data_IF_450314649955
#
_entry.id   IF_450314649955
#
_cell.length_a   1.000
_cell.length_b   1.000
_cell.length_c   1.000
_cell.angle_alpha   90.00
_cell.angle_beta   90.00
_cell.angle_gamma   90.00
#
_symmetry.space_group_name_H-M   'P 1'
#
loop_
_entity.id
_entity.type
_entity.pdbx_description
1 polymer ?
#
# COMPACT_ATOMS: atom_id res chain seq x y z
N UNK A 1 2.93 26.84 38.33
CA UNK A 1 2.80 27.85 37.08
C UNK A 1 1.85 26.75 35.74
N UNK A 2 2.74 25.54 35.73
CA UNK A 2 1.86 24.62 34.59
C UNK A 2 0.90 24.64 34.95
N UNK A 3 0.35 23.70 36.35
CA UNK A 3 -0.68 23.23 36.49
C UNK A 3 -2.03 24.86 36.32
N UNK A 4 -1.70 25.80 36.49
CA UNK A 4 -2.84 26.69 36.14
C UNK A 4 -3.28 26.20 34.83
N UNK A 5 -2.34 27.12 34.10
CA UNK A 5 -2.48 27.02 32.93
C UNK A 5 -2.93 25.67 32.19
N UNK A 6 -2.77 24.72 32.47
CA UNK A 6 -3.48 23.11 32.39
C UNK A 6 -4.84 23.35 32.72
N UNK A 7 -5.60 23.77 34.03
CA UNK A 7 -6.63 23.75 34.77
C UNK A 7 -7.92 24.84 33.46
N UNK A 8 -6.94 25.94 33.57
CA UNK A 8 -7.46 27.34 32.43
C UNK A 8 -7.80 26.27 30.87
N UNK A 9 -6.99 25.74 30.54
CA UNK A 9 -7.05 24.83 29.03
C UNK A 9 -8.04 23.95 29.43
N UNK A 10 -7.87 23.24 30.20
CA UNK A 10 -9.08 22.34 30.60
C UNK A 10 -10.66 22.80 30.58
N UNK A 11 -10.98 23.90 30.98
CA UNK A 11 -12.02 24.75 31.47
C UNK A 11 -12.63 25.15 29.99
N UNK A 12 -11.26 25.75 29.38
CA UNK A 12 -11.84 26.34 28.11
C UNK A 12 -12.06 24.74 26.96
N UNK A 13 -11.71 24.21 27.43
CA UNK A 13 -12.29 22.66 26.68
C UNK A 13 -13.60 22.36 26.84
N UNK A 14 -13.96 22.00 28.25
CA UNK A 14 -15.40 22.14 28.63
C UNK A 14 -16.60 23.29 28.02
N UNK A 15 -15.63 24.16 27.90
CA UNK A 15 -17.06 25.83 27.23
C UNK A 15 -17.02 25.49 26.08
N UNK A 16 -16.60 24.18 24.97
CA UNK A 16 -16.41 24.51 23.75
C UNK A 16 -15.20 24.95 22.79
N UNK A 17 -13.92 25.83 23.90
CA UNK A 17 -13.21 26.40 22.60
C UNK A 17 -12.38 24.70 21.89
N UNK A 18 -12.19 25.60 20.79
CA UNK A 18 -11.91 24.80 19.51
C UNK A 18 -10.37 25.00 19.73
N UNK A 19 -9.58 25.83 20.39
CA UNK A 19 -8.23 26.39 20.34
C UNK A 19 -7.87 25.47 21.61
N UNK A 20 -8.79 25.10 22.64
CA UNK A 20 -7.93 24.39 23.74
C UNK A 20 -7.38 23.00 23.61
N UNK A 21 -7.78 21.96 22.34
CA UNK A 21 -7.32 21.12 22.34
C UNK A 21 -5.60 20.97 21.74
N UNK A 22 -5.67 21.76 20.47
CA UNK A 22 -4.23 22.47 20.18
C UNK A 22 -3.24 22.77 21.84
N UNK A 23 -3.92 23.51 22.43
CA UNK A 23 -2.86 24.10 23.71
C UNK A 23 -2.91 23.02 24.61
N UNK A 24 -3.34 21.86 24.74
CA UNK A 24 -3.49 20.73 25.80
C UNK A 24 -2.37 19.91 24.91
N UNK A 25 -2.48 20.07 23.80
CA UNK A 25 -1.26 18.87 22.97
C UNK A 25 -0.05 19.08 23.27
N UNK A 26 -0.05 20.80 22.71
CA UNK A 26 1.49 21.41 22.83
C UNK A 26 2.13 21.17 24.64
N UNK A 27 0.65 21.53 25.65
CA UNK A 27 1.67 21.12 26.98
C UNK A 27 1.82 19.43 27.00
N UNK A 28 0.84 18.69 26.87
CA UNK A 28 1.13 17.46 26.70
C UNK A 28 2.38 16.74 26.23
N UNK A 29 3.07 16.96 24.69
CA UNK A 29 4.13 17.26 24.19
C UNK A 29 5.21 17.22 24.46
N UNK A 30 5.21 18.53 25.59
CA UNK A 30 5.91 19.49 26.21
C UNK A 30 6.87 18.31 27.32
N UNK A 31 8.20 18.58 26.90
CA UNK A 31 9.24 17.86 27.36
C UNK A 31 9.30 18.41 29.43
N UNK A 32 8.70 19.06 29.93
CA UNK A 32 8.29 19.51 30.83
C UNK A 32 7.14 18.87 31.64
N UNK A 33 6.15 18.18 31.37
CA UNK A 33 4.95 17.97 31.75
C UNK A 33 4.99 16.79 31.86
N UNK A 34 4.45 16.89 33.07
CA UNK A 34 5.15 15.52 34.27
C UNK A 34 3.68 14.21 34.04
N UNK A 35 3.87 12.91 34.53
CA UNK A 35 2.89 11.79 34.19
C UNK A 35 1.29 12.40 34.56
N UNK A 36 1.46 13.13 35.71
CA UNK A 36 0.04 13.07 36.19
C UNK A 36 -0.86 14.18 35.31
N UNK A 37 0.10 15.34 34.72
CA UNK A 37 -0.40 16.38 34.27
C UNK A 37 -0.70 15.90 32.85
N UNK A 38 -0.09 14.58 32.17
CA UNK A 38 -0.49 14.13 30.81
C UNK A 38 -1.63 13.80 30.85
N UNK A 39 -1.93 12.71 32.01
CA UNK A 39 -3.28 11.79 32.30
C UNK A 39 -4.13 12.77 32.75
N UNK A 40 -4.42 14.16 33.21
CA UNK A 40 -5.20 15.21 33.36
C UNK A 40 -5.93 15.63 32.02
N UNK A 41 -4.54 15.60 31.20
CA UNK A 41 -5.58 16.14 29.92
C UNK A 41 -5.64 15.77 29.38
N UNK A 42 -5.45 14.14 28.77
CA UNK A 42 -6.02 12.99 28.27
C UNK A 42 -7.30 12.43 28.67
N UNK A 43 -7.22 12.57 30.28
CA UNK A 43 -8.60 12.34 30.73
C UNK A 43 -9.59 13.52 30.36
N UNK A 44 -9.47 14.90 30.47
CA UNK A 44 -10.09 16.11 30.14
C UNK A 44 -10.29 15.79 28.30
N UNK A 45 -9.67 15.18 27.69
CA UNK A 45 -9.99 15.15 25.95
C UNK A 45 -10.74 13.91 25.73
N UNK A 46 -11.00 13.09 27.12
CA UNK A 46 -12.08 11.90 26.90
C UNK A 46 -13.03 11.84 27.16
N UNK A 47 -12.84 12.97 27.93
CA UNK A 47 -14.24 13.64 28.95
C UNK A 47 -15.37 14.42 27.58
N UNK A 48 -14.57 15.06 26.76
CA UNK A 48 -15.28 15.79 25.83
C UNK A 48 -15.74 14.45 24.42
N UNK A 49 -15.28 13.59 24.22
CA UNK A 49 -15.49 12.15 23.81
C UNK A 49 -16.40 11.00 24.16
N UNK A 50 -17.18 11.51 25.34
CA UNK A 50 -18.01 10.94 25.73
C UNK A 50 -19.39 10.39 25.49
N UNK A 51 -20.29 9.86 25.61
CA UNK A 51 -21.51 9.51 25.30
C UNK A 51 -22.13 10.39 24.91
N UNK A 52 -22.31 11.34 26.19
CA UNK A 52 -23.24 12.31 26.61
C UNK A 52 -23.16 13.25 25.51
N UNK A 53 -21.95 14.11 25.11
CA UNK A 53 -21.44 15.05 23.97
C UNK A 53 -22.00 14.34 22.43
N UNK A 54 -21.48 13.52 22.39
CA UNK A 54 -22.22 12.22 21.20
C UNK A 54 -23.56 12.42 20.95
N UNK A 55 -24.35 12.26 22.11
CA UNK A 55 -26.05 12.42 21.88
C UNK A 55 -26.02 14.01 21.96
N UNK A 56 -25.67 14.48 22.43
CA UNK A 56 -26.05 15.90 22.53
C UNK A 56 -25.98 16.67 20.68
N UNK A 57 -24.45 16.21 20.22
CA UNK A 57 -23.89 16.57 19.09
C UNK A 57 -24.96 16.00 17.78
N UNK A 58 -25.16 14.98 18.07
CA UNK A 58 -26.65 14.25 17.48
C UNK A 58 -27.79 15.40 17.27
N UNK A 59 -28.36 15.75 18.13
CA UNK A 59 -29.43 16.78 18.89
C UNK A 59 -29.33 17.77 17.75
N UNK A 60 -28.02 18.61 18.28
CA UNK A 60 -27.85 20.10 17.67
C UNK A 60 -27.46 20.09 16.39
N UNK A 61 -26.85 18.94 15.78
CA UNK A 61 -26.04 19.23 14.36
C UNK A 61 -25.22 20.24 13.93
N UNK A 62 -24.95 20.46 15.33
CA UNK A 62 -23.73 21.93 14.91
C UNK A 62 -22.34 20.58 15.12
N UNK A 63 -21.48 21.34 13.86
CA UNK A 63 -20.18 20.63 13.69
C UNK A 63 -19.25 20.36 15.02
N UNK A 64 -19.24 19.13 14.71
CA UNK A 64 -18.22 18.79 16.40
C UNK A 64 -16.85 19.16 15.78
N UNK A 65 -16.56 20.21 15.94
CA UNK A 65 -15.11 20.61 15.35
C UNK A 65 -14.01 20.29 16.18
N UNK A 66 -14.29 20.81 18.00
CA UNK A 66 -13.88 20.20 19.10
C UNK A 66 -13.43 19.17 19.34
N UNK A 67 -14.53 17.77 19.34
CA UNK A 67 -14.37 16.68 19.06
C UNK A 67 -12.92 16.05 17.91
N UNK A 68 -13.42 16.44 16.58
CA UNK A 68 -12.39 16.71 15.91
C UNK A 68 -11.18 16.58 16.21
N UNK A 69 -10.73 17.67 16.94
CA UNK A 69 -9.37 18.29 16.66
C UNK A 69 -8.96 17.72 18.06
N UNK A 70 -10.17 16.83 19.35
CA UNK A 70 -9.33 15.85 20.30
C UNK A 70 -9.02 14.71 19.88
N UNK A 71 -9.78 14.42 19.22
CA UNK A 71 -9.31 12.89 18.39
C UNK A 71 -8.37 12.82 17.16
N UNK A 72 -7.76 14.79 17.23
CA UNK A 72 -6.23 14.42 16.33
C UNK A 72 -5.10 14.30 17.51
N UNK A 73 -5.38 15.08 18.57
CA UNK A 73 -4.99 15.71 19.70
C UNK A 73 -4.47 14.10 20.11
N UNK A 74 -5.54 13.26 20.46
CA UNK A 74 -5.08 12.24 21.29
C UNK A 74 -4.04 11.17 20.50
N UNK A 75 -4.08 11.55 19.10
CA UNK A 75 -3.21 10.78 17.99
C UNK A 75 -2.32 11.00 18.16
N UNK A 76 -1.69 12.47 18.16
CA UNK A 76 -0.39 13.35 18.63
C UNK A 76 0.57 12.66 19.68
N UNK A 77 -0.61 12.50 20.60
CA UNK A 77 -0.52 12.89 22.14
C UNK A 77 0.44 11.26 22.69
N UNK A 78 -0.42 10.08 22.37
CA UNK A 78 0.02 9.44 22.99
C UNK A 78 1.42 8.46 22.66
N UNK A 79 1.46 8.62 20.79
CA UNK A 79 2.89 7.64 20.78
C UNK A 79 4.15 8.65 21.55
N UNK A 80 4.13 9.60 21.93
CA UNK A 80 4.85 10.16 22.14
C UNK A 80 5.76 9.95 23.86
N UNK A 81 4.64 9.85 24.45
CA UNK A 81 4.59 9.60 25.90
C UNK A 81 4.69 8.02 25.97
N UNK A 82 4.40 7.13 25.15
CA UNK A 82 4.65 5.57 25.74
C UNK A 82 5.98 5.68 25.48
N UNK A 83 6.84 6.37 25.04
CA UNK A 83 8.49 5.81 25.14
C UNK A 83 9.02 6.15 26.74
N UNK A 84 8.25 7.26 27.44
CA UNK A 84 8.28 6.91 29.10
C UNK A 84 7.70 5.99 29.55
N UNK A 85 8.17 5.10 31.18
CA UNK A 85 7.58 4.90 32.05
C UNK A 85 6.06 5.01 32.23
N UNK A 86 4.80 4.54 32.27
CA UNK A 86 3.78 5.21 32.07
C UNK A 86 2.54 4.81 31.62
N UNK A 87 3.41 3.53 30.38
CA UNK A 87 2.61 3.33 29.29
C UNK A 87 1.48 2.62 29.48
N UNK A 88 1.61 1.87 30.30
CA UNK A 88 0.07 0.69 30.75
C UNK A 88 -1.12 2.10 30.98
N UNK A 89 -1.01 2.41 32.10
CA UNK A 89 -1.78 3.45 31.93
C UNK A 89 -2.63 4.12 31.32
N UNK A 90 -1.71 4.50 30.40
CA UNK A 90 -2.39 5.33 29.06
C UNK A 90 -3.41 4.24 28.36
N UNK A 91 -2.66 3.04 27.88
CA UNK A 91 -3.47 2.20 27.53
C UNK A 91 -4.43 1.57 27.88
N UNK A 92 -4.56 1.41 29.52
CA UNK A 92 -5.38 0.76 30.39
C UNK A 92 -7.02 2.07 29.45
N UNK A 93 -6.26 3.02 29.98
CA UNK A 93 -7.63 4.47 30.06
C UNK A 93 -8.44 4.33 27.94
N UNK A 94 -7.14 4.17 27.60
CA UNK A 94 -7.72 4.10 26.00
C UNK A 94 -8.85 3.09 25.58
N UNK A 95 -8.11 1.80 26.09
CA UNK A 95 -8.98 0.74 26.21
C UNK A 95 -10.23 1.02 26.89
N UNK A 96 -10.20 1.27 27.94
CA UNK A 96 -11.56 1.74 29.07
C UNK A 96 -12.59 2.78 28.05
N UNK A 97 -11.94 3.48 27.09
CA UNK A 97 -12.77 4.63 26.25
C UNK A 97 -12.66 4.01 24.68
N UNK A 98 -12.62 3.19 24.11
CA UNK A 98 -12.78 2.32 22.94
C UNK A 98 -14.18 2.26 22.26
N UNK A 99 -15.11 2.23 22.96
CA UNK A 99 -16.36 2.18 22.56
C UNK A 99 -16.77 3.43 22.50
N UNK A 100 -16.66 4.60 22.99
CA UNK A 100 -17.08 5.91 22.89
C UNK A 100 -16.35 6.37 21.56
N UNK A 101 -14.84 6.14 21.50
CA UNK A 101 -14.29 6.78 20.32
C UNK A 101 -14.78 5.95 18.81
N UNK A 102 -14.78 4.77 19.45
CA UNK A 102 -15.64 4.19 18.32
C UNK A 102 -16.63 4.32 17.30
N UNK A 103 -17.65 5.07 18.37
CA UNK A 103 -19.15 5.63 18.04
C UNK A 103 -19.03 6.94 18.01
N UNK A 104 -17.81 7.75 17.74
CA UNK A 104 -17.64 8.97 17.54
C UNK A 104 -16.69 8.97 16.17
N UNK A 105 -16.16 7.91 15.81
CA UNK A 105 -15.46 7.68 14.42
C UNK A 105 -16.56 7.49 13.29
N UNK A 106 -17.24 6.52 14.06
CA UNK A 106 -18.24 6.21 13.26
C UNK A 106 -19.30 7.58 12.87
N UNK A 107 -19.66 8.27 14.05
CA UNK A 107 -20.62 9.62 13.97
C UNK A 107 -19.67 10.29 12.75
N UNK A 108 -18.61 10.88 12.99
CA UNK A 108 -17.76 11.94 12.78
C UNK A 108 -17.93 11.34 10.92
N UNK A 109 -17.71 9.98 10.70
CA UNK A 109 -17.98 9.33 9.06
C UNK A 109 -19.21 10.02 8.84
N UNK A 110 -20.12 8.82 9.13
CA UNK A 110 -21.58 8.45 8.29
C UNK A 110 -22.07 10.30 8.21
N UNK A 111 -22.13 11.21 9.20
CA UNK A 111 -22.89 12.40 9.62
C UNK A 111 -22.47 13.38 8.83
N UNK A 112 -20.64 13.46 8.73
CA UNK A 112 -19.94 14.77 8.42
C UNK A 112 -19.16 14.36 6.61
N UNK A 113 -18.32 13.25 7.16
CA UNK A 113 -17.57 12.88 5.83
C UNK A 113 -18.33 12.38 5.04
N UNK A 114 -19.18 11.63 4.99
CA UNK A 114 -20.28 11.47 3.43
C UNK A 114 -20.73 12.13 3.28
N UNK A 115 -21.35 13.27 3.69
CA UNK A 115 -22.36 14.14 3.73
C UNK A 115 -21.79 15.63 2.76
N UNK A 116 -22.26 15.32 1.31
CA UNK A 116 -21.57 16.36 0.34
C UNK A 116 -21.77 17.88 0.80
N UNK A 117 -22.92 18.07 1.38
CA UNK A 117 -23.82 19.36 2.06
C UNK A 117 -23.46 19.82 2.79
N UNK A 118 -22.05 19.20 4.10
CA UNK A 118 -21.17 19.68 4.73
C UNK A 118 -20.16 20.31 4.02
N UNK A 119 -19.61 21.42 5.06
CA UNK A 119 -18.25 22.09 4.62
C UNK A 119 -17.04 21.28 4.21
N UNK A 120 -16.62 21.22 3.32
CA UNK A 120 -15.48 20.72 2.75
C UNK A 120 -14.18 20.50 3.88
N UNK A 121 -13.92 21.26 4.34
CA UNK A 121 -12.83 21.91 5.42
C UNK A 121 -12.87 21.20 6.71
N UNK A 122 -14.15 21.34 7.08
CA UNK A 122 -14.82 19.90 8.05
C UNK A 122 -14.49 18.70 8.21
N UNK A 123 -15.21 18.24 6.50
CA UNK A 123 -14.78 17.07 6.44
C UNK A 123 -13.46 16.52 5.89
N UNK A 124 -12.63 17.40 5.92
CA UNK A 124 -11.42 17.03 5.71
C UNK A 124 -10.38 16.96 7.12
N UNK A 125 -11.33 17.64 8.14
CA UNK A 125 -10.51 17.97 9.73
C UNK A 125 -10.68 16.49 10.15
N UNK A 126 -12.18 15.68 9.80
CA UNK A 126 -13.01 15.37 10.70
C UNK A 126 -12.14 13.74 9.73
N UNK A 127 -11.94 13.48 8.73
CA UNK A 127 -11.39 12.34 8.14
C UNK A 127 -9.95 12.22 8.52
N UNK A 128 -9.33 13.32 8.45
CA UNK A 128 -7.89 13.72 9.29
C UNK A 128 -7.84 13.01 10.37
N UNK A 129 -9.27 13.70 11.14
CA UNK A 129 -9.06 13.02 12.72
C UNK A 129 -9.10 11.48 13.07
N UNK A 130 -10.15 10.88 11.90
CA UNK A 130 -9.98 9.26 11.85
C UNK A 130 -9.11 8.84 11.66
N UNK A 131 -8.08 9.31 10.77
CA UNK A 131 -7.02 8.63 10.29
C UNK A 131 -5.63 8.69 11.06
N UNK A 132 -5.87 9.66 11.74
CA UNK A 132 -4.84 10.19 12.48
C UNK A 132 -5.09 9.04 13.85
N UNK A 133 -5.98 9.19 14.51
CA UNK A 133 -6.52 8.24 15.59
C UNK A 133 -6.37 6.82 15.00
N UNK A 134 -6.63 5.66 13.97
CA UNK A 134 -6.68 5.19 13.96
C UNK A 134 -4.91 4.41 13.26
N UNK A 135 -4.54 5.62 12.56
CA UNK A 135 -3.08 5.30 12.54
C UNK A 135 -1.95 4.87 13.81
N UNK A 136 -2.50 5.55 15.25
CA UNK A 136 -1.70 5.03 16.07
C UNK A 136 -1.65 3.91 16.46
N UNK A 137 -2.59 2.86 16.01
CA UNK A 137 -3.12 1.47 16.59
C UNK A 137 -1.86 0.74 15.72
N UNK A 138 -1.54 1.00 14.71
CA UNK A 138 -0.41 0.49 14.09
C UNK A 138 0.72 0.37 14.77
N UNK A 139 1.10 1.47 15.91
CA UNK A 139 2.57 1.16 16.75
C UNK A 139 2.17 -0.40 17.50
N UNK A 140 3.93 -0.71 17.22
CA UNK A 140 3.41 -2.07 18.31
C UNK A 140 3.41 -2.10 19.88
N UNK A 141 3.45 -1.22 19.86
CA UNK A 141 3.03 -1.01 21.45
C UNK A 141 1.78 -1.09 21.97
N UNK A 142 1.04 -0.56 21.04
CA UNK A 142 -0.55 -1.18 20.79
C UNK A 142 -1.48 -1.82 20.23
N UNK A 143 -0.17 -3.25 20.01
CA UNK A 143 -0.55 -4.43 19.28
C UNK A 143 -1.57 -5.17 20.51
N UNK A 144 -1.99 -4.68 21.87
CA UNK A 144 -3.22 -5.46 22.76
C UNK A 144 -4.27 -4.63 22.35
N UNK A 145 -4.01 -3.66 22.19
CA UNK A 145 -5.50 -2.70 21.82
C UNK A 145 -5.81 -3.05 20.22
N UNK A 146 -4.87 -3.82 18.80
CA UNK A 146 -5.11 -3.73 17.65
C UNK A 146 -6.39 -4.71 17.30
N UNK A 147 -6.20 -5.92 18.35
CA UNK A 147 -6.85 -6.80 17.92
C UNK A 147 -8.25 -6.67 18.43
N UNK A 148 -8.90 -5.88 19.14
CA UNK A 148 -10.09 -4.95 19.29
C UNK A 148 -10.33 -4.30 18.45
N UNK A 149 -9.71 -3.28 18.10
CA UNK A 149 -10.26 -2.18 16.70
C UNK A 149 -9.93 -2.78 15.43
N UNK A 150 -9.71 -4.14 15.07
CA UNK A 150 -9.21 -4.63 13.56
C UNK A 150 -10.44 -5.91 13.77
N UNK A 151 -10.76 -5.79 14.82
CA UNK A 151 -11.99 -7.29 14.77
C UNK A 151 -13.35 -6.17 14.93
N UNK A 152 -13.68 -4.81 15.15
CA UNK A 152 -14.21 -4.15 14.84
C UNK A 152 -14.77 -3.58 13.18
N UNK A 153 -15.52 -4.81 12.54
CA UNK A 153 -15.96 -4.73 11.30
C UNK A 153 -16.46 -3.35 10.42
N UNK A 154 -17.11 -2.01 11.89
CA UNK A 154 -17.00 -1.16 10.85
C UNK A 154 -15.59 -0.27 10.70
N UNK A 155 -15.08 -0.67 11.53
CA UNK A 155 -13.52 0.25 11.25
C UNK A 155 -12.88 0.23 9.97
N UNK A 156 -12.78 -1.12 9.81
CA UNK A 156 -11.63 -2.12 8.53
C UNK A 156 -12.33 -1.00 7.49
N UNK A 157 -14.02 -1.06 7.31
CA UNK A 157 -15.08 -0.41 6.18
C UNK A 157 -14.70 1.31 6.41
N UNK A 158 -14.66 1.23 7.41
CA UNK A 158 -14.58 3.13 7.39
C UNK A 158 -12.90 3.61 6.55
N UNK A 159 -12.22 2.71 6.67
CA UNK A 159 -10.99 3.09 6.44
C UNK A 159 -10.60 2.93 4.99
N UNK A 160 -11.19 1.67 4.39
CA UNK A 160 -11.01 1.58 2.89
C UNK A 160 -12.19 2.15 2.18
N UNK A 161 -13.33 2.73 2.71
CA UNK A 161 -14.29 3.54 2.46
C UNK A 161 -13.64 5.69 2.53
N UNK A 162 -12.41 5.98 3.08
CA UNK A 162 -11.88 7.03 3.36
C UNK A 162 -10.61 6.51 2.30
N UNK A 163 -10.47 5.71 1.98
CA UNK A 163 -9.08 5.34 1.11
C UNK A 163 -9.88 5.69 -0.40
N UNK A 164 -10.81 4.88 -0.65
CA UNK A 164 -11.85 4.89 -1.64
C UNK A 164 -12.43 6.26 -1.79
N UNK A 165 -12.56 7.10 -0.97
CA UNK A 165 -12.93 8.72 -1.36
C UNK A 165 -11.75 9.45 -1.92
N UNK A 166 -10.39 8.88 -1.52
CA UNK A 166 -9.40 9.94 -1.95
C UNK A 166 -9.33 9.67 -3.80
N UNK A 167 -10.07 8.51 -4.05
CA UNK A 167 -9.32 8.39 -5.33
C UNK A 167 -10.95 9.28 -6.26
N UNK A 168 -12.24 8.62 -5.55
CA UNK A 168 -13.36 9.72 -6.05
C UNK A 168 -13.68 10.84 -6.21
N UNK A 169 -12.50 11.59 -5.29
CA UNK A 169 -12.88 12.94 -4.67
C UNK A 169 -11.44 13.68 -4.48
N UNK A 170 -10.68 14.02 -5.37
CA UNK A 170 -9.31 14.36 -5.82
C UNK A 170 -9.45 15.63 -4.74
N UNK A 171 -10.33 16.61 -4.12
CA UNK A 171 -10.01 17.35 -2.90
C UNK A 171 -9.83 16.50 -1.66
N UNK A 172 -9.86 15.13 -1.58
CA UNK A 172 -9.50 14.10 -0.21
C UNK A 172 -8.83 13.93 -0.58
N UNK A 173 -8.02 13.81 -1.52
CA UNK A 173 -5.79 13.84 -1.89
C UNK A 173 -5.38 14.48 -1.35
N UNK A 174 -4.50 14.41 -0.07
CA UNK A 174 -3.15 15.04 0.44
C UNK A 174 -2.65 15.66 -0.69
N UNK A 175 -2.39 15.57 -2.04
CA UNK A 175 -1.76 16.03 -2.76
C UNK A 175 -2.22 17.80 -3.27
N UNK A 176 -3.35 18.04 -2.39
CA UNK A 176 -4.48 19.56 -2.51
C UNK A 176 -4.09 20.29 -1.39
N UNK A 177 -3.88 19.68 -0.09
CA UNK A 177 -3.41 20.32 1.02
C UNK A 177 -2.36 20.41 1.66
N UNK A 178 -1.42 21.19 1.57
CA UNK A 178 0.15 21.10 1.91
C UNK A 178 0.67 21.78 3.76
N UNK A 179 -1.00 22.24 4.26
CA UNK A 179 -0.60 22.72 5.49
C UNK A 179 -0.86 22.33 6.36
N UNK A 180 -1.65 21.01 6.34
CA UNK A 180 -1.85 19.74 7.52
C UNK A 180 -1.06 18.86 6.95
N UNK A 181 -0.28 18.23 6.91
CA UNK A 181 0.28 17.18 6.87
C UNK A 181 -0.43 16.25 8.01
N UNK A 182 -1.12 15.34 7.90
CA UNK A 182 -1.72 14.52 8.82
C UNK A 182 -0.67 13.14 9.30
N UNK A 183 -0.27 12.71 10.58
CA UNK A 183 0.15 12.24 10.97
C UNK A 183 0.11 10.92 10.65
N UNK A 184 -0.64 10.08 9.87
CA UNK A 184 -0.65 9.05 9.74
C UNK A 184 -1.42 9.10 8.12
N UNK A 185 -0.79 8.05 7.26
CA UNK A 185 -1.42 7.83 5.91
C UNK A 185 -2.48 7.01 5.43
N UNK A 186 -3.71 6.93 5.09
CA UNK A 186 -4.40 5.81 5.14
C UNK A 186 -3.84 4.50 4.09
N UNK A 187 -2.53 4.95 3.32
CA UNK A 187 -2.29 3.68 2.60
C UNK A 187 -1.16 3.04 3.19
N UNK A 188 -0.67 3.37 4.32
CA UNK A 188 0.00 3.18 5.41
C UNK A 188 -0.45 2.95 6.36
N UNK A 189 -1.47 2.70 6.95
CA UNK A 189 -2.36 2.30 8.25
C UNK A 189 -2.89 0.93 7.65
N UNK A 190 -3.55 0.97 6.41
CA UNK A 190 -3.80 -0.23 5.64
C UNK A 190 -2.82 -1.23 5.69
N UNK A 191 -1.60 -1.05 4.62
CA UNK A 191 -0.18 -1.95 4.76
C UNK A 191 -0.10 -2.14 5.74
N UNK A 192 0.66 -1.87 7.15
CA UNK A 192 0.89 -2.04 8.29
C UNK A 192 -0.50 -2.90 8.94
N UNK A 193 -1.70 -2.61 8.96
CA UNK A 193 -2.57 -3.49 9.52
C UNK A 193 -2.88 -4.72 7.84
N UNK A 194 -2.55 -4.86 7.29
CA UNK A 194 -2.38 -5.95 6.21
C UNK A 194 -1.40 -6.82 6.75
N UNK A 195 -0.29 -6.40 7.09
CA UNK A 195 1.18 -7.03 6.91
C UNK A 195 0.48 -7.69 9.02
N UNK A 196 0.04 -7.13 9.40
CA UNK A 196 -0.08 -7.80 11.02
C UNK A 196 -1.07 -8.42 10.57
N UNK A 197 -1.85 -8.63 9.83
CA UNK A 197 -3.05 -10.13 9.99
C UNK A 197 -2.45 -10.90 8.84
N UNK A 198 -1.40 -10.67 7.57
CA UNK A 198 -0.86 -11.90 7.16
C UNK A 198 -0.07 -13.24 8.01
N UNK A 199 0.18 -12.41 9.26
CA UNK A 199 0.52 -13.35 10.42
C UNK A 199 -0.54 -14.13 11.00
N UNK A 200 -1.69 -13.72 10.84
CA UNK A 200 -3.14 -14.57 11.84
C UNK A 200 -4.38 -14.55 11.16
N UNK A 201 -3.90 -14.66 9.61
CA UNK A 201 -5.19 -15.86 8.99
C UNK A 201 -6.74 -15.11 8.97
N UNK A 202 -7.61 -13.59 9.37
CA UNK A 202 -8.59 -13.31 9.69
C UNK A 202 -9.21 -12.35 8.70
N UNK A 203 -8.91 -11.68 7.55
CA UNK A 203 -9.34 -10.99 6.99
C UNK A 203 -11.24 -11.07 6.17
N UNK A 204 -12.27 -10.33 6.92
CA UNK A 204 -13.57 -10.16 6.69
C UNK A 204 -13.13 -9.85 5.97
N UNK A 205 -12.91 -10.05 4.48
CA UNK A 205 -12.92 -9.59 3.20
C UNK A 205 -14.51 -8.97 2.43
N UNK A 206 -15.65 -9.45 3.53
CA UNK A 206 -17.36 -9.15 3.14
C UNK A 206 -17.01 -7.45 3.50
N UNK A 207 -16.58 -7.20 4.64
CA UNK A 207 -16.35 -5.79 5.48
C UNK A 207 -14.98 -5.41 4.71
N UNK A 208 -13.99 -5.49 4.42
CA UNK A 208 -13.03 -4.62 3.20
C UNK A 208 -13.89 -4.46 1.88
N UNK A 209 -14.88 -5.37 1.36
CA UNK A 209 -15.62 -5.05 0.16
C UNK A 209 -16.70 -4.36 0.03
N UNK A 210 -16.84 -3.86 1.60
CA UNK A 210 -18.73 -3.45 1.81
C UNK A 210 -18.54 -2.11 1.20
N UNK A 211 -16.96 -0.93 2.06
CA UNK A 211 -17.34 0.56 1.08
C UNK A 211 -17.39 0.15 -0.67
N UNK A 212 -16.97 -0.96 -0.91
CA UNK A 212 -16.98 -0.90 -2.55
C UNK A 212 -18.23 -1.90 -3.51
N UNK A 213 -19.27 -1.97 -2.18
CA UNK A 213 -20.65 -2.53 -2.61
C UNK A 213 -20.76 -4.35 -2.90
N UNK A 214 -18.89 -4.83 -2.33
CA UNK A 214 -19.18 -6.15 -2.98
C UNK A 214 -18.51 -6.17 -3.74
N UNK A 215 -17.91 -5.19 -4.75
CA UNK A 215 -17.19 -5.17 -6.23
C UNK A 215 -16.16 -5.23 -5.88
N UNK A 216 -15.16 -6.46 -6.03
CA UNK A 216 -13.73 -6.73 -6.18
C UNK A 216 -13.07 -6.09 -7.13
N UNK A 217 -13.86 -5.63 -8.18
CA UNK A 217 -12.96 -4.74 -9.50
C UNK A 217 -12.94 -3.53 -8.90
N UNK A 218 -14.38 -2.65 -8.35
CA UNK A 218 -13.98 -1.85 -7.79
C UNK A 218 -12.63 -1.40 -6.46
N UNK A 219 -12.31 -2.04 -5.95
CA UNK A 219 -12.01 -1.82 -5.33
C UNK A 219 -10.40 -2.18 -5.54
N UNK A 220 -9.96 -2.82 -6.73
CA UNK A 220 -8.67 -3.41 -7.68
C UNK A 220 -8.43 -1.83 -7.95
N UNK A 221 -9.58 -1.48 -8.90
CA UNK A 221 -9.27 0.04 -9.49
C UNK A 221 -9.09 1.06 -8.37
N UNK A 222 -9.74 1.60 -7.40
CA UNK A 222 -9.55 2.31 -6.39
C UNK A 222 -7.99 2.29 -6.19
N UNK A 223 -7.21 0.61 -6.07
CA UNK A 223 -5.99 0.40 -5.23
C UNK A 223 -4.96 1.02 -6.29
N UNK A 224 -4.92 0.78 -7.85
CA UNK A 224 -4.15 1.41 -8.77
C UNK A 224 -4.50 3.06 -9.29
N UNK A 225 -5.78 2.94 -8.63
CA UNK A 225 -5.85 4.74 -8.77
C UNK A 225 -4.74 5.77 -8.46
N UNK A 226 -4.73 4.95 -6.45
CA UNK A 226 -4.12 5.60 -5.64
C UNK A 226 -2.42 5.70 -6.40
N UNK A 227 -2.01 4.48 -7.10
CA UNK A 227 -0.72 4.40 -7.24
C UNK A 227 -0.49 5.48 -8.16
N UNK A 228 -1.32 5.30 -8.87
CA UNK A 228 -1.32 6.51 -10.32
C UNK A 228 -0.95 7.76 -9.98
N UNK A 229 -1.78 8.33 -8.92
CA UNK A 229 -2.04 9.70 -8.15
C UNK A 229 -0.56 9.97 -7.88
N UNK A 230 -0.04 9.00 -6.93
CA UNK A 230 0.33 9.09 -6.22
C UNK A 230 2.21 9.37 -6.64
N UNK A 231 2.16 8.39 -8.04
CA UNK A 231 3.04 9.08 -8.86
C UNK A 231 3.32 10.03 -9.74
N UNK A 232 1.78 10.05 -9.87
CA UNK A 232 2.02 11.71 -10.86
C UNK A 232 2.35 13.07 -10.34
N UNK A 233 2.13 12.91 -8.48
CA UNK A 233 2.49 13.99 -7.76
C UNK A 233 3.84 14.76 -8.28
N UNK A 234 3.76 15.74 -7.78
CA UNK A 234 5.42 17.08 -8.20
C UNK A 234 5.11 17.64 -7.39
N UNK A 235 6.41 17.40 -5.97
CA UNK A 235 7.49 17.04 -5.95
C UNK A 235 6.71 15.28 -6.18
N UNK A 236 7.01 13.97 -6.21
CA UNK A 236 6.69 12.84 -6.04
C UNK A 236 7.17 12.59 -4.19
N UNK A 237 6.14 11.96 -3.77
CA UNK A 237 6.12 11.11 -2.58
C UNK A 237 6.20 10.02 -2.39
N UNK A 238 7.63 9.48 -2.07
CA UNK A 238 7.94 8.12 -2.72
C UNK A 238 7.65 7.25 -1.04
N UNK A 239 7.33 7.44 0.33
CA UNK A 239 6.94 6.99 1.07
C UNK A 239 5.43 6.49 0.56
N UNK A 240 4.66 7.16 0.05
CA UNK A 240 3.19 7.39 -0.06
C UNK A 240 3.34 6.04 -1.36
N UNK A 241 4.22 6.03 -2.40
CA UNK A 241 4.18 4.80 -3.46
C UNK A 241 4.90 3.60 -2.98
N UNK A 242 5.50 3.92 -1.82
CA UNK A 242 6.08 2.29 -1.32
C UNK A 242 5.01 1.44 -0.87
N UNK A 243 3.95 2.67 0.23
CA UNK A 243 2.94 1.78 0.65
C UNK A 243 1.77 1.68 0.00
N UNK A 244 1.53 1.66 -1.20
CA UNK A 244 0.09 2.09 -2.22
C UNK A 244 0.99 0.35 -3.01
N UNK A 245 2.10 0.24 -3.32
CA UNK A 245 3.10 -0.76 -3.79
C UNK A 245 2.71 -2.24 -2.86
N UNK A 246 3.14 -2.20 -1.34
CA UNK A 246 2.92 -2.98 -0.87
C UNK A 246 1.49 -3.38 -0.47
N UNK A 247 0.43 -2.72 -0.12
CA UNK A 247 -0.92 -2.62 0.29
C UNK A 247 -1.86 -3.35 -1.34
N UNK A 248 -1.25 -3.30 -2.81
CA UNK A 248 -1.69 -3.65 -3.87
C UNK A 248 -1.08 -5.26 -3.51
N UNK A 249 0.71 -5.71 -2.76
CA UNK A 249 0.65 -6.71 -3.15
C UNK A 249 0.08 -7.40 -1.44
N UNK A 250 -0.02 -7.40 -0.43
CA UNK A 250 -0.86 -7.68 0.31
C UNK A 250 -2.28 -7.96 0.05
N UNK A 251 -3.28 -6.72 -0.91
CA UNK A 251 -4.95 -7.36 -1.08
C UNK A 251 -4.61 -8.36 -2.34
N UNK A 252 -3.08 -8.81 -3.17
CA UNK A 252 -2.72 -9.59 -4.61
C UNK A 252 -2.90 -11.29 -3.42
N UNK A 253 -2.60 -11.73 -1.83
CA UNK A 253 -2.88 -12.20 -1.41
C UNK A 253 -3.97 -13.13 -1.41
N UNK A 254 -5.15 -12.59 -1.57
CA UNK A 254 -6.71 -13.63 -1.85
C UNK A 254 -6.63 -13.43 -3.74
N UNK A 255 -6.98 -14.15 -4.30
CA UNK A 255 -6.98 -14.67 -5.70
C UNK A 255 -8.62 -13.91 -5.85
N UNK A 256 -9.17 -13.70 -5.14
CA UNK A 256 -10.51 -13.03 -6.04
C UNK A 256 -10.48 -11.65 -6.28
N UNK A 257 -9.18 -10.84 -5.45
CA UNK A 257 -8.77 -9.48 -5.44
C UNK A 257 -7.55 -9.46 -6.66
N UNK A 258 -6.91 -10.34 -6.52
CA UNK A 258 -5.46 -10.75 -7.54
C UNK A 258 -6.11 -10.66 -8.92
N UNK A 259 -7.19 -11.40 -8.76
CA UNK A 259 -7.46 -11.41 -10.39
C UNK A 259 -8.08 -10.08 -11.53
N UNK A 260 -8.88 -9.57 -10.61
CA UNK A 260 -9.26 -8.23 -11.04
C UNK A 260 -7.92 -6.76 -11.61
N UNK A 261 -7.17 -6.88 -10.40
CA UNK A 261 -6.07 -6.34 -10.25
C UNK A 261 -5.22 -6.30 -11.76
N UNK A 262 -4.83 -7.97 -11.87
CA UNK A 262 -3.94 -8.90 -13.00
C UNK A 262 -5.26 -7.84 -14.71
N UNK A 263 -5.97 -8.45 -14.82
CA UNK A 263 -7.36 -7.90 -15.54
C UNK A 263 -7.15 -6.26 -15.89
N UNK A 264 -6.89 -5.27 -14.79
CA UNK A 264 -6.92 -4.28 -14.63
C UNK A 264 -5.69 -3.67 -15.11
N UNK A 265 -4.82 -4.38 -15.31
CA UNK A 265 -3.28 -4.54 -16.22
C UNK A 265 -2.03 -4.22 -14.57
N UNK A 266 -2.22 -4.30 -13.27
CA UNK A 266 -1.51 -3.88 -12.46
C UNK A 266 0.13 -4.15 -12.91
N UNK A 267 0.01 -5.27 -13.36
CA UNK A 267 1.70 -5.80 -13.97
C UNK A 267 2.20 -4.22 -15.34
N UNK A 268 1.36 -3.92 -16.27
CA UNK A 268 2.01 -3.11 -17.04
C UNK A 268 2.16 -1.55 -15.84
N UNK A 269 1.23 -1.12 -15.32
CA UNK A 269 1.43 0.17 -14.32
C UNK A 269 2.67 -0.12 -13.45
N UNK A 270 2.79 -1.13 -12.60
CA UNK A 270 4.26 -1.19 -11.78
C UNK A 270 5.47 -1.01 -13.17
N UNK A 271 5.34 -1.39 -14.09
CA UNK A 271 6.57 -1.71 -15.00
C UNK A 271 6.65 -0.17 -15.51
N UNK A 272 4.95 0.67 -15.54
CA UNK A 272 5.54 2.21 -16.22
C UNK A 272 6.06 2.74 -14.67
N UNK A 273 5.26 2.69 -13.59
CA UNK A 273 6.24 3.44 -12.37
C UNK A 273 7.60 3.11 -12.28
N UNK A 274 7.38 1.88 -12.15
CA UNK A 274 9.54 1.32 -12.36
C UNK A 274 10.28 2.50 -13.37
N UNK A 275 9.76 2.41 -14.67
CA UNK A 275 10.48 2.96 -15.92
C UNK A 275 10.41 4.36 -15.14
N UNK A 276 9.54 5.19 -14.94
CA UNK A 276 9.58 6.77 -14.59
C UNK A 276 10.43 6.91 -13.32
N UNK A 277 10.73 5.53 -12.40
CA UNK A 277 11.35 6.08 -11.34
C UNK A 277 12.75 6.17 -11.46
N UNK A 278 13.03 5.10 -12.48
CA UNK A 278 14.76 4.91 -12.94
C UNK A 278 15.27 6.25 -13.41
N UNK A 279 14.24 6.44 -14.35
CA UNK A 279 14.50 7.67 -15.00
C UNK A 279 14.64 9.34 -14.35
N UNK A 280 14.29 9.30 -12.70
CA UNK A 280 14.31 10.22 -12.24
C UNK A 280 15.18 11.01 -11.31
N UNK A 281 15.68 12.44 -11.45
CA UNK A 281 16.80 12.59 -10.55
C UNK A 281 15.93 13.22 -9.72
N UNK A 282 16.22 12.19 -8.31
CA UNK A 282 16.14 12.70 -7.05
C UNK A 282 17.35 13.08 -6.45
N UNK A 283 16.93 13.77 -5.43
CA UNK A 283 17.89 14.30 -4.02
C UNK A 283 18.60 13.04 -3.57
N UNK A 284 20.22 13.38 -2.84
CA UNK A 284 20.65 12.21 -2.26
C UNK A 284 19.74 11.67 -0.80
N UNK A 285 19.40 12.35 -0.60
CA UNK A 285 18.33 12.17 0.87
C UNK A 285 16.84 11.16 0.38
N UNK A 286 16.83 11.22 -0.85
CA UNK A 286 15.71 10.29 -1.44
C UNK A 286 16.10 9.74 -2.20
N UNK A 287 17.47 8.74 -2.46
CA UNK A 287 18.07 7.81 -3.12
C UNK A 287 17.21 6.75 -2.47
N UNK A 288 17.29 6.20 -1.74
CA UNK A 288 17.14 4.75 -0.82
C UNK A 288 15.50 4.74 -0.82
N UNK A 289 14.57 5.71 -0.87
CA UNK A 289 12.98 5.18 -0.83
C UNK A 289 12.69 5.06 -2.76
N UNK A 290 13.60 6.05 -3.57
CA UNK A 290 13.33 5.42 -4.92
C UNK A 290 13.56 4.33 -5.31
N UNK A 291 14.82 3.26 -4.78
CA UNK A 291 15.44 2.16 -4.82
C UNK A 291 14.55 1.58 -3.96
N UNK A 292 13.46 1.63 -2.82
CA UNK A 292 12.70 0.83 -2.15
C UNK A 292 11.24 1.15 -2.94
N UNK A 293 11.06 1.84 -3.96
CA UNK A 293 9.75 1.53 -4.67
C UNK A 293 9.72 1.06 -5.79
N UNK A 294 11.47 0.84 -6.35
CA UNK A 294 11.36 0.07 -7.51
C UNK A 294 12.23 -1.66 -7.02
N UNK A 295 12.31 -1.91 -5.96
CA UNK A 295 12.49 -3.23 -5.87
C UNK A 295 11.10 -3.92 -5.27
N UNK A 296 10.54 -3.43 -4.55
CA UNK A 296 9.23 -3.41 -4.78
C UNK A 296 8.40 -3.81 -5.32
N UNK A 297 8.28 -3.20 -6.55
CA UNK A 297 7.69 -3.09 -7.87
C UNK A 297 8.32 -4.65 -8.19
N UNK A 298 9.31 -4.93 -7.99
CA UNK A 298 9.85 -6.21 -8.60
C UNK A 298 9.31 -7.16 -7.78
N UNK A 299 8.98 -6.74 -6.60
CA UNK A 299 8.71 -7.85 -5.66
C UNK A 299 6.91 -8.32 -6.22
N UNK A 300 5.84 -7.18 -6.23
CA UNK A 300 5.05 -7.44 -6.46
C UNK A 300 4.66 -8.51 -8.03
N UNK A 301 5.65 -7.89 -8.89
CA UNK A 301 6.00 -8.61 -10.53
C UNK A 301 5.77 -9.75 -10.08
N UNK A 302 7.03 -10.19 -9.45
CA UNK A 302 8.13 -11.54 -8.98
C UNK A 302 6.96 -12.50 -8.46
N UNK A 303 5.84 -11.92 -7.61
CA UNK A 303 4.93 -12.76 -6.79
C UNK A 303 3.90 -13.16 -7.92
N UNK A 304 3.69 -12.61 -8.66
CA UNK A 304 2.43 -12.77 -9.86
C UNK A 304 2.04 -12.99 -10.76
N UNK A 305 3.82 -12.66 -11.53
CA UNK A 305 3.65 -12.97 -13.31
C UNK A 305 3.46 -14.44 -13.25
N UNK A 306 4.00 -15.34 -12.76
CA UNK A 306 3.65 -16.68 -12.91
C UNK A 306 2.27 -17.08 -12.60
N UNK A 307 1.49 -16.31 -12.20
CA UNK A 307 0.18 -16.57 -11.52
C UNK A 307 -0.83 -17.24 -12.84
N UNK A 308 -1.90 -18.46 -12.95
CA UNK A 308 -2.55 -19.06 -13.51
C UNK A 308 -1.16 -19.58 -14.66
N UNK A 309 -1.08 -19.08 -15.98
CA UNK A 309 -0.16 -19.38 -16.68
C UNK A 309 1.15 -18.82 -17.05
N UNK A 310 0.87 -17.43 -16.82
CA UNK A 310 2.04 -16.11 -17.04
C UNK A 310 1.96 -15.44 -17.89
N UNK A 311 1.40 -16.34 -19.31
CA UNK A 311 1.74 -15.72 -20.61
C UNK A 311 1.04 -14.37 -20.49
N UNK A 312 -0.21 -13.77 -20.39
CA UNK A 312 -0.44 -12.59 -20.86
C UNK A 312 0.47 -11.41 -20.17
N UNK A 313 0.73 -11.84 -18.54
CA UNK A 313 1.47 -11.07 -17.87
C UNK A 313 2.81 -10.49 -18.28
N UNK A 314 2.98 -11.62 -18.94
CA UNK A 314 4.89 -11.57 -19.34
C UNK A 314 4.90 -10.52 -20.29
N UNK A 315 3.89 -11.13 -21.36
CA UNK A 315 3.11 -10.13 -22.59
C UNK A 315 3.39 -8.58 -22.04
N UNK A 316 2.40 -8.33 -20.91
CA UNK A 316 2.15 -7.45 -20.67
C UNK A 316 3.91 -6.75 -20.49
N UNK A 317 4.03 -7.16 -18.89
CA UNK A 317 5.10 -6.15 -18.59
C UNK A 317 6.53 -6.33 -19.99
N UNK A 318 6.54 -6.93 -21.19
CA UNK A 318 7.75 -6.86 -21.72
C UNK A 318 7.23 -5.40 -22.83
N UNK A 319 5.79 -5.62 -23.14
CA UNK A 319 5.00 -4.53 -23.83
C UNK A 319 5.25 -3.25 -23.23
N UNK A 320 4.73 -3.07 -21.83
CA UNK A 320 5.20 -1.81 -21.11
C UNK A 320 6.31 -1.59 -20.88
N UNK A 321 7.32 -2.21 -21.01
CA UNK A 321 9.06 -1.76 -21.45
C UNK A 321 10.10 -2.30 -20.12
N UNK A 322 9.20 -3.00 -19.20
CA UNK A 322 10.30 -3.17 -17.78
C UNK A 322 11.29 -3.87 -18.92
N UNK A 323 11.92 -4.45 -19.16
CA UNK A 323 13.22 -4.99 -19.74
C UNK A 323 14.25 -3.28 -19.59
N UNK A 324 13.97 -2.64 -20.47
CA UNK A 324 14.87 -1.88 -20.24
C UNK A 324 14.97 -0.77 -18.74
N UNK A 325 13.31 -0.75 -18.16
CA UNK A 325 13.52 -0.19 -16.69
C UNK A 325 14.65 -1.21 -15.74
N UNK A 326 14.34 -2.47 -16.18
CA UNK A 326 15.03 -3.56 -15.31
C UNK A 326 17.05 -3.18 -15.52
N UNK A 327 17.61 -2.74 -16.27
CA UNK A 327 18.89 -2.33 -16.98
C UNK A 327 19.08 -0.68 -16.44
N UNK A 328 18.28 -0.17 -16.79
CA UNK A 328 18.16 1.32 -15.94
C UNK A 328 18.02 1.20 -14.40
N UNK A 329 17.95 0.16 -13.77
CA UNK A 329 17.82 0.23 -12.55
C UNK A 329 19.26 0.16 -12.01
N UNK A 330 20.58 -0.14 -12.94
CA UNK A 330 22.11 -0.39 -11.61
C UNK A 330 22.23 1.04 -11.14
N UNK A 331 22.32 2.27 -11.45
CA UNK A 331 22.64 2.74 -10.18
C UNK A 331 22.11 2.90 -9.05
N UNK A 332 20.56 2.50 -8.90
CA UNK A 332 19.79 2.37 -7.93
C UNK A 332 20.12 1.47 -6.55
N UNK A 333 20.85 0.20 -7.34
CA UNK A 333 21.32 -0.87 -6.74
C UNK A 333 21.90 -0.70 -5.30
N UNK A 334 22.93 0.16 -5.34
CA UNK A 334 24.22 0.44 -4.13
C UNK A 334 23.22 1.00 -3.08
N UNK A 335 22.05 1.55 -3.12
CA UNK A 335 21.02 2.49 -2.42
C UNK A 335 20.73 1.38 -1.15
N UNK A 336 20.35 0.03 -1.55
CA UNK A 336 19.87 -1.50 -0.73
C UNK A 336 21.22 -2.11 -0.36
N UNK A 337 22.05 -1.36 0.01
CA UNK A 337 22.95 -2.32 0.23
C UNK A 337 23.22 -3.04 1.62
N UNK A 338 23.66 -4.19 2.05
CA UNK A 338 23.88 -4.59 3.20
C UNK A 338 22.70 -5.72 4.16
N UNK A 339 22.03 -4.80 5.14
CA UNK A 339 21.09 -5.96 5.58
C UNK A 339 19.44 -5.68 4.47
N UNK A 340 19.80 -5.25 3.57
CA UNK A 340 18.22 -4.80 2.67
C UNK A 340 18.62 -5.32 1.14
N UNK A 341 20.04 -6.00 0.78
CA UNK A 341 20.56 -6.87 -0.52
C UNK A 341 20.01 -7.63 -0.99
N UNK A 342 19.17 -8.65 -0.53
CA UNK A 342 17.96 -9.19 -0.64
C UNK A 342 16.65 -8.77 -1.64
N UNK A 343 16.73 -7.45 -1.20
CA UNK A 343 15.34 -7.00 -1.99
C UNK A 343 15.48 -6.62 -3.33
N UNK A 344 16.58 -6.81 -3.67
CA UNK A 344 16.83 -6.80 -5.02
C UNK A 344 16.86 -8.50 -5.92
N UNK A 345 17.07 -9.44 -5.26
CA UNK A 345 16.98 -10.68 -5.53
C UNK A 345 15.73 -10.80 -6.65
N UNK A 346 14.29 -10.21 -6.87
CA UNK A 346 13.35 -10.30 -7.49
C UNK A 346 13.74 -10.01 -8.65
N UNK A 347 14.77 -8.76 -8.75
CA UNK A 347 15.18 -8.24 -10.22
C UNK A 347 15.84 -9.49 -11.01
N UNK A 348 17.06 -10.01 -10.16
CA UNK A 348 17.83 -10.68 -11.09
C UNK A 348 16.91 -11.93 -11.55
N UNK A 349 16.02 -12.21 -10.66
CA UNK A 349 15.21 -14.11 -10.83
C UNK A 349 13.95 -13.71 -12.06
N UNK A 350 13.64 -12.48 -12.32
CA UNK A 350 12.89 -11.86 -13.37
C UNK A 350 13.85 -11.58 -14.32
N UNK A 351 14.70 -10.74 -14.83
CA UNK A 351 15.60 -10.92 -15.86
C UNK A 351 16.49 -12.54 -16.74
N UNK A 352 16.88 -13.22 -15.29
CA UNK A 352 17.81 -13.91 -15.49
C UNK A 352 17.34 -15.41 -15.44
N UNK A 353 15.78 -15.71 -15.08
CA UNK A 353 14.94 -16.94 -14.78
C UNK A 353 13.75 -16.85 -15.61
N UNK A 354 13.08 -16.18 -14.68
CA UNK A 354 11.46 -16.10 -15.11
C UNK A 354 11.24 -15.72 -16.86
N UNK A 355 11.53 -14.46 -17.26
CA UNK A 355 10.89 -13.73 -18.14
C UNK A 355 11.85 -14.70 -19.39
N UNK A 356 12.75 -15.17 -18.83
CA UNK A 356 13.28 -15.62 -20.51
C UNK A 356 12.90 -17.11 -20.51
N UNK A 357 12.00 -17.45 -19.61
CA UNK A 357 11.80 -18.96 -19.97
C UNK A 357 10.12 -18.98 -20.98
N UNK A 358 9.73 -17.65 -21.02
CA UNK A 358 8.80 -17.48 -21.70
C UNK A 358 8.83 -17.01 -23.20
N UNK A 359 10.21 -16.69 -23.49
CA UNK A 359 10.26 -16.58 -24.77
C UNK A 359 10.13 -18.08 -25.61
N UNK A 360 9.66 -19.33 -25.10
CA UNK A 360 9.29 -20.19 -26.09
C UNK A 360 7.91 -19.91 -27.12
N UNK A 361 7.32 -18.87 -26.22
CA UNK A 361 6.19 -18.52 -26.94
C UNK A 361 6.13 -18.00 -27.60
N UNK A 362 6.12 -17.95 -29.02
CA UNK A 362 6.43 -16.86 -30.93
C UNK A 362 6.00 -15.92 -30.33
N UNK A 363 4.75 -15.16 -29.52
CA UNK A 363 4.08 -13.92 -29.27
C UNK A 363 5.20 -13.44 -28.94
N UNK A 364 5.58 -13.80 -27.59
CA UNK A 364 6.27 -13.07 -26.27
C UNK A 364 7.62 -13.02 -26.64
N UNK A 365 8.53 -13.91 -27.39
CA UNK A 365 9.45 -13.92 -28.30
C UNK A 365 9.92 -12.62 -29.11
N UNK A 366 8.47 -12.16 -30.00
CA UNK A 366 8.27 -11.16 -30.97
C UNK A 366 8.62 -10.08 -30.17
N UNK A 367 7.53 -9.76 -29.26
CA UNK A 367 7.61 -8.58 -28.10
C UNK A 367 8.84 -8.89 -27.70
N UNK A 368 9.86 -9.61 -27.17
CA UNK A 368 11.35 -9.02 -26.60
C UNK A 368 12.19 -9.09 -27.84
N UNK A 369 12.34 -9.58 -28.90
CA UNK A 369 13.22 -9.23 -30.04
C UNK A 369 13.10 -7.72 -30.21
N UNK A 370 11.67 -7.37 -30.35
CA UNK A 370 11.82 -5.56 -30.75
C UNK A 370 12.49 -4.85 -29.31
N UNK A 371 12.43 -5.51 -28.59
CA UNK A 371 12.69 -4.32 -26.94
C UNK A 371 13.98 -4.80 -27.00
N UNK A 372 14.74 -5.77 -27.78
CA UNK A 372 16.27 -5.66 -27.89
C UNK A 372 16.85 -4.84 -28.79
N UNK A 373 16.13 -4.89 -29.86
CA UNK A 373 16.38 -4.16 -30.28
C UNK A 373 16.56 -2.51 -30.27
N UNK A 374 15.76 -2.09 -29.62
CA UNK A 374 15.61 -0.90 -29.08
C UNK A 374 16.90 -0.76 -27.54
N UNK A 375 17.09 -1.91 -26.74
CA UNK A 375 17.79 -1.68 -25.69
C UNK A 375 19.26 -1.54 -26.46
N UNK A 376 19.58 -2.21 -27.80
CA UNK A 376 20.79 -2.40 -28.15
C UNK A 376 20.89 -0.56 -28.74
N UNK A 377 20.22 -0.07 -29.33
CA UNK A 377 19.94 1.15 -30.12
C UNK A 377 20.42 2.01 -28.69
N UNK A 378 19.82 1.88 -27.72
CA UNK A 378 20.52 3.04 -26.45
C UNK A 378 21.91 2.49 -25.91
N UNK A 379 22.57 1.38 -26.12
CA UNK A 379 23.41 1.28 -25.58
C UNK A 379 23.21 0.97 -23.73
N UNK A 380 22.50 0.36 -23.62
CA UNK A 380 21.81 0.35 -21.88
C UNK A 380 22.71 -0.78 -21.38
N UNK A 381 22.98 -1.61 -21.96
CA UNK A 381 23.75 -3.30 -21.75
C UNK A 381 25.30 -2.27 -21.24
N UNK A 382 25.83 -1.42 -22.55
CA UNK A 382 27.03 -0.88 -21.96
C UNK A 382 26.91 0.02 -20.51
N UNK A 383 26.44 0.59 -20.25
CA UNK A 383 26.12 1.11 -18.42
C UNK A 383 25.69 0.28 -17.75
N UNK A 384 25.90 -0.94 -17.65
CA UNK A 384 26.23 -1.95 -16.28
C UNK A 384 27.30 -1.79 -15.92
N UNK A 385 27.52 -2.36 -14.93
CA UNK A 385 28.51 -2.47 -13.83
C UNK A 385 28.88 -4.02 -14.48
N UNK A 386 30.33 -4.00 -15.44
CA UNK A 386 30.88 -5.56 -15.50
C UNK A 386 30.72 -6.13 -14.40
N UNK A 387 30.29 -7.78 -14.73
CA UNK A 387 30.96 -8.59 -13.53
C UNK A 387 29.59 -8.57 -12.72
N UNK A 388 29.10 -7.37 -12.61
CA UNK A 388 28.09 -7.40 -11.56
C UNK A 388 26.90 -7.95 -12.05
N UNK A 389 25.67 -8.26 -10.82
CA UNK A 389 24.84 -9.24 -10.56
C UNK A 389 23.89 -9.41 -11.73
N UNK A 390 23.26 -7.86 -11.97
CA UNK A 390 22.27 -7.45 -13.24
C UNK A 390 22.90 -7.87 -14.55
N UNK A 391 24.43 -7.34 -14.70
CA UNK A 391 25.44 -7.57 -16.42
C UNK A 391 25.13 -9.27 -16.56
N UNK A 392 25.89 -10.14 -15.46
CA UNK A 392 25.17 -11.60 -15.48
C UNK A 392 23.87 -12.12 -16.10
N UNK A 393 22.72 -11.18 -14.96
CA UNK A 393 21.55 -12.15 -15.01
C UNK A 393 20.77 -11.62 -16.84
N UNK A 394 21.72 -10.41 -16.90
CA UNK A 394 21.01 -9.38 -18.34
C UNK A 394 21.74 -10.53 -19.83
N UNK A 395 22.67 -10.51 -19.22
CA UNK A 395 23.88 -11.56 -20.66
C UNK A 395 23.21 -13.18 -20.60
N UNK A 396 22.90 -14.26 -19.47
CA UNK A 396 22.05 -15.24 -19.62
C UNK A 396 20.66 -14.80 -20.50
N UNK A 397 19.78 -13.42 -20.09
CA UNK A 397 18.67 -13.50 -20.95
C UNK A 397 18.91 -13.53 -22.22
N UNK A 398 19.58 -12.52 -22.83
CA UNK A 398 20.22 -11.94 -23.88
C UNK A 398 21.05 -12.90 -24.41
N UNK A 399 21.65 -13.81 -24.87
CA UNK A 399 21.98 -15.14 -25.12
C UNK A 399 20.86 -16.09 -25.31
N UNK A 400 19.98 -16.33 -24.62
CA UNK A 400 19.12 -17.29 -24.14
C UNK A 400 18.12 -16.72 -25.77
N UNK A 401 17.77 -15.44 -25.37
CA UNK A 401 16.20 -14.79 -26.54
C UNK A 401 16.82 -14.83 -27.76
N UNK A 402 18.93 -14.30 -27.90
CA UNK A 402 19.23 -14.57 -29.42
C UNK A 402 19.23 -15.69 -29.86
N UNK A 403 19.60 -16.56 -29.01
CA UNK A 403 19.34 -18.13 -29.74
C UNK A 403 18.03 -18.34 -30.37
N UNK A 404 16.83 -18.62 -29.27
CA UNK A 404 15.73 -18.67 -29.96
C UNK A 404 15.26 -17.62 -30.96
N UNK A 405 15.47 -16.22 -30.63
CA UNK A 405 15.20 -15.59 -31.93
C UNK A 405 16.03 -16.14 -33.36
N UNK A 406 17.20 -17.02 -33.47
CA UNK A 406 17.71 -17.41 -34.73
C UNK A 406 16.99 -18.69 -35.18
N UNK A 407 16.71 -19.14 -34.03
CA UNK A 407 15.32 -20.60 -34.59
C UNK A 407 14.28 -20.36 -34.99
N UNK A 408 14.19 -18.87 -34.75
CA UNK A 408 12.96 -18.55 -35.43
C UNK A 408 12.36 -18.06 -36.24
N UNK A 409 13.87 -17.40 -37.05
CA UNK A 409 14.01 -16.89 -38.37
C UNK A 409 14.16 -18.34 -39.57
N UNK A 410 14.56 -19.17 -39.15
CA UNK A 410 15.14 -19.93 -39.74
C UNK A 410 13.41 -21.22 -39.84
N UNK A 411 13.11 -21.32 -39.16
CA UNK A 411 11.45 -21.54 -39.13
C UNK A 411 10.54 -21.04 -40.17
N UNK A 412 10.96 -19.17 -40.48
CA UNK A 412 9.94 -18.83 -41.37
C UNK A 412 10.41 -18.70 -42.40
N UNK A 413 11.94 -18.94 -42.82
CA UNK A 413 12.47 -18.72 -43.99
C UNK A 413 12.05 -20.14 -44.33
N UNK A 414 11.88 -21.68 -43.97
CA UNK A 414 11.62 -22.41 -44.32
C UNK A 414 9.88 -22.82 -44.36
N UNK A 415 9.45 -22.04 -45.61
CA UNK A 415 8.06 -22.64 -46.15
C UNK A 415 7.18 -23.63 -45.60
N UNK A 416 8.12 -24.94 -45.85
CA UNK A 416 7.60 -26.12 -46.01
C UNK A 416 7.17 -26.30 -44.16
N UNK A 417 5.72 -26.07 -44.14
CA UNK A 417 4.87 -25.83 -43.36
C UNK A 417 4.63 -27.23 -42.58
N UNK A 418 5.69 -27.47 -41.37
CA UNK A 418 5.48 -28.70 -40.60
C UNK A 418 4.51 -28.40 -39.56
N UNK A 419 3.41 -29.11 -40.31
CA UNK A 419 2.56 -28.88 -38.71
C UNK A 419 2.70 -30.52 -37.97
N UNK A 420 3.55 -30.33 -37.08
CA UNK A 420 4.10 -31.62 -36.15
C UNK A 420 3.09 -31.28 -34.79
N UNK A 421 1.83 -31.43 -35.04
CA UNK A 421 1.27 -31.56 -33.69
C UNK A 421 1.60 -33.26 -33.31
N UNK A 422 2.63 -32.76 -32.27
CA UNK A 422 2.52 -34.09 -31.47
C UNK A 422 1.30 -34.53 -30.45
N UNK A 423 0.06 -34.75 -31.23
CA UNK A 423 -1.04 -35.17 -30.28
C UNK A 423 -1.23 -36.49 -30.38
N UNK A 424 -0.96 -36.94 -29.71
CA UNK A 424 -0.79 -38.69 -29.38
C UNK A 424 -2.33 -38.93 -29.42
N UNK A 425 -3.14 -38.03 -28.92
CA UNK A 425 -4.54 -38.21 -28.47
C UNK A 425 -5.85 -38.04 -29.47
N UNK A 426 -5.71 -37.32 -30.50
CA UNK A 426 -6.34 -37.65 -31.70
C UNK A 426 -6.61 -38.67 -32.32
N UNK A 427 -7.05 -39.82 -31.10
CA UNK A 427 -7.43 -40.91 -32.29
C UNK A 427 -8.69 -41.57 -31.12
N UNK A 428 -9.88 -40.88 -31.03
CA UNK A 428 -11.11 -42.02 -30.49
C UNK A 428 -12.03 -40.47 -29.73
N UNK A 429 -12.83 -40.31 -30.24
CA UNK A 429 -13.72 -39.87 -29.05
C UNK A 429 -14.69 -40.56 -28.38
N UNK A 430 -14.42 -40.54 -27.13
CA UNK A 430 -15.51 -41.19 -26.33
C UNK A 430 -16.79 -40.34 -25.91
N UNK A 431 -17.85 -40.45 -25.65
CA UNK A 431 -19.21 -39.80 -25.08
C UNK A 431 -19.28 -38.61 -24.02
N UNK A 432 -19.51 -37.26 -24.43
CA UNK A 432 -19.57 -36.27 -23.26
C UNK A 432 -20.10 -37.03 -21.66
N UNK A 433 -19.68 -37.27 -20.94
CA UNK A 433 -19.37 -36.99 -19.69
C UNK A 433 -18.50 -37.12 -18.29
N UNK A 434 -18.28 -35.69 -17.77
CA UNK A 434 -17.59 -35.14 -16.54
C UNK A 434 -16.12 -35.21 -16.89
N UNK A 435 -16.13 -33.67 -16.71
CA UNK A 435 -15.10 -33.01 -16.61
C UNK A 435 -15.01 -31.92 -15.54
N UNK A 436 -14.79 -32.47 -14.06
CA UNK A 436 -14.58 -31.92 -13.02
C UNK A 436 -13.53 -32.22 -12.57
N UNK A 437 -12.62 -31.32 -11.87
CA UNK A 437 -11.41 -31.21 -11.25
C UNK A 437 -10.34 -31.73 -11.36
N UNK A 438 -8.96 -30.93 -11.30
CA UNK A 438 -7.63 -31.76 -11.10
C UNK A 438 -6.77 -30.80 -11.15
N UNK A 439 -6.12 -29.97 -10.78
CA UNK A 439 -5.26 -28.97 -10.44
C UNK A 439 -4.99 -28.16 -9.93
N UNK A 440 -4.62 -27.93 -8.46
CA UNK A 440 -4.30 -27.23 -7.46
C UNK A 440 -3.51 -27.87 -6.27
N UNK A 441 -2.23 -27.78 -6.10
CA UNK A 441 -1.56 -27.81 -4.86
C UNK A 441 -0.35 -27.88 -5.61
N UNK A 442 0.47 -26.57 -5.83
CA UNK A 442 1.67 -26.17 -5.46
C UNK A 442 1.53 -25.32 -4.33
N UNK A 443 2.21 -25.36 -3.51
CA UNK A 443 2.11 -24.89 -1.53
C UNK A 443 2.96 -23.59 -2.69
N UNK A 444 2.67 -22.37 -2.86
CA UNK A 444 3.61 -21.24 -2.43
C UNK A 444 3.92 -21.08 -0.80
N UNK A 445 5.18 -21.46 -0.94
CA UNK A 445 6.25 -21.56 -0.06
C UNK A 445 5.74 -19.75 0.88
N UNK A 446 5.68 -19.94 2.11
CA UNK A 446 5.32 -18.71 2.48
C UNK A 446 6.29 -17.49 2.63
N UNK A 447 5.74 -16.33 1.76
CA UNK A 447 6.42 -15.16 2.14
C UNK A 447 5.93 -14.56 3.62
N UNK A 448 7.55 -14.75 4.04
CA UNK A 448 7.11 -14.29 5.69
C UNK A 448 7.93 -12.51 5.10
N UNK A 449 7.14 -11.54 5.11
CA UNK A 449 8.14 -10.35 5.29
C UNK A 449 8.84 -10.85 6.43
N UNK A 450 10.25 -10.06 6.24
CA UNK A 450 11.54 -10.09 7.19
C UNK A 450 10.63 -9.28 8.38
N UNK A 451 11.35 -10.10 9.93
CA UNK A 451 11.04 -8.89 10.75
C UNK A 451 11.56 -7.73 10.93
N UNK A 452 12.07 -7.28 9.84
CA UNK A 452 13.08 -5.66 9.63
C UNK A 452 12.43 -4.36 9.03
N UNK A 453 10.87 -3.94 9.57
CA UNK A 453 10.43 -2.78 10.00
C UNK A 453 9.48 -2.36 10.99
N UNK A 454 10.39 -2.30 11.90
CA UNK A 454 9.83 -1.18 13.08
C UNK A 454 10.97 -0.41 13.15
#
# INVERSE_FOLDING_TARGET
MYETVINDAIKQLQAGSTRAPADLTLIAVAPACTLEQYHMIISAMYAVLDDAHLRTSMIDKSLPVQQALCLTSLASVIPRRYVCSGAHSTLQTLSLHWVELHRWILYLKNDFVDKENVDLAFRLLAKTAIVDFLGICDESFLQHMFDPIVASPDIIATLFSLWRMETLDKRFSLSVHPSTHPVFHIPATLDSWMCAFSQRERWDWSEILRPFGGEVDALAATALDHLRQDVARSPANYDLIVWDIHLITALSVNDAIRIPLLNQRSMAILATVINSLVDLYATTNQHLLVAKCISYGYWYIRAYVESTDGLPWVTQLVEAGLLSAMLSTEPWIKHLNGQHSEDWEPLFLLLGQIIPRYSVYSTVLKSMIKRLTTIDANDLPGKLEKDGLLFKSWTLFENLVRSRAALYSMSLSNETHIESCQNIKLRRVPPRSLLQQGMSSLRLEEWRPSKVLS
#
